data_IF_138851271353
#
_entry.id   IF_138851271353
#
_cell.length_a   1.000
_cell.length_b   1.000
_cell.length_c   1.000
_cell.angle_alpha   90.00
_cell.angle_beta   90.00
_cell.angle_gamma   90.00
#
_symmetry.space_group_name_H-M   'P 1'
#
loop_
_entity.id
_entity.type
_entity.pdbx_description
1 polymer ?
#
# COMPACT_ATOMS: atom_id res chain seq x y z
N UNK A 1 -9.90 8.49 9.22
CA UNK A 1 -8.86 7.42 8.46
C UNK A 1 -9.94 6.72 8.15
N UNK A 2 -10.35 6.17 6.78
CA UNK A 2 -10.39 4.45 6.20
C UNK A 2 -9.41 4.11 5.00
N UNK A 3 -9.45 2.46 5.76
CA UNK A 3 -8.58 1.56 4.91
C UNK A 3 -9.14 1.29 3.82
N UNK A 4 -8.90 1.66 2.34
CA UNK A 4 -9.28 1.33 1.03
C UNK A 4 -9.00 0.46 0.30
N UNK A 5 -7.35 0.06 0.44
CA UNK A 5 -7.23 -0.99 0.35
C UNK A 5 -5.99 -1.60 1.02
N UNK A 6 -5.81 -3.14 0.88
CA UNK A 6 -4.93 -3.88 1.70
C UNK A 6 -4.42 -5.14 1.39
N UNK A 7 -3.08 -5.48 0.81
CA UNK A 7 -2.61 -6.63 0.51
C UNK A 7 -1.52 -6.70 1.25
N UNK A 8 -0.95 -8.10 1.54
CA UNK A 8 0.19 -8.67 2.20
C UNK A 8 0.86 -10.24 1.60
N UNK A 9 1.84 -10.57 1.58
CA UNK A 9 2.80 -11.59 1.57
C UNK A 9 3.77 -12.08 2.15
N UNK A 10 4.01 -13.12 1.92
CA UNK A 10 5.39 -14.05 2.95
C UNK A 10 6.81 -13.98 1.93
N UNK A 11 7.82 -14.02 2.15
CA UNK A 11 8.91 -14.36 1.39
C UNK A 11 9.77 -14.84 2.55
N UNK A 12 9.92 -15.90 3.33
CA UNK A 12 10.73 -17.00 4.14
C UNK A 12 10.38 -16.15 5.35
N UNK A 13 11.01 -15.46 6.31
CA UNK A 13 10.61 -15.01 7.34
C UNK A 13 10.31 -13.83 7.43
N UNK A 14 10.10 -12.89 6.15
CA UNK A 14 9.43 -11.40 6.21
C UNK A 14 8.58 -11.15 5.91
N UNK A 15 7.50 -10.43 6.40
CA UNK A 15 5.96 -10.18 6.01
C UNK A 15 6.14 -9.17 5.05
N UNK A 16 5.20 -8.74 4.03
CA UNK A 16 5.44 -8.08 3.48
C UNK A 16 4.21 -7.12 3.40
N UNK A 17 3.47 -5.66 3.56
CA UNK A 17 1.79 -5.01 3.68
C UNK A 17 1.97 -4.30 2.27
N UNK A 18 1.08 -4.20 1.61
CA UNK A 18 0.35 -2.14 1.00
C UNK A 18 -0.64 -2.15 1.55
N UNK A 19 -0.83 -1.11 1.84
CA UNK A 19 -1.83 -0.88 2.74
C UNK A 19 -1.86 0.32 1.70
N UNK A 20 -3.67 1.21 1.63
CA UNK A 20 -3.63 2.34 1.40
C UNK A 20 -4.69 2.78 2.24
N UNK A 21 -5.03 4.05 2.85
CA UNK A 21 -5.70 5.04 3.60
C UNK A 21 -6.38 5.78 2.69
N UNK A 22 -7.35 6.13 2.44
CA UNK A 22 -7.98 7.19 2.37
C UNK A 22 -8.59 8.23 4.00
N UNK A 23 -7.53 9.44 3.62
CA UNK A 23 -7.61 10.77 4.87
C UNK A 23 -9.08 11.49 4.85
N UNK A 24 -9.08 12.12 6.06
CA UNK A 24 -10.09 12.78 6.29
C UNK A 24 -10.31 13.88 5.04
N UNK A 25 -9.93 14.81 4.49
CA UNK A 25 -9.45 15.35 3.64
C UNK A 25 -9.81 14.95 2.24
N UNK A 26 -10.25 13.52 2.00
CA UNK A 26 -10.11 13.27 0.98
C UNK A 26 -8.94 12.76 -0.28
N UNK A 27 -7.64 12.87 0.21
CA UNK A 27 -6.34 12.67 -0.37
C UNK A 27 -6.36 11.15 0.17
N UNK A 28 -5.17 10.54 -0.01
CA UNK A 28 -4.63 9.19 0.09
C UNK A 28 -3.52 9.10 0.67
N UNK A 29 -3.26 7.74 1.85
CA UNK A 29 -2.10 7.51 2.25
C UNK A 29 -1.42 6.06 2.34
N UNK A 30 -0.49 5.96 0.97
CA UNK A 30 -0.24 4.74 1.02
C UNK A 30 1.39 4.09 1.89
N UNK A 31 1.29 2.91 2.16
CA UNK A 31 2.25 2.35 2.99
C UNK A 31 2.45 1.31 2.45
N UNK A 32 3.99 1.00 2.60
CA UNK A 32 4.71 0.02 1.87
C UNK A 32 5.61 -0.56 3.07
N UNK A 33 5.09 -1.59 3.79
CA UNK A 33 6.06 -2.11 4.93
C UNK A 33 6.69 -3.07 4.85
N UNK A 34 7.82 -3.75 5.55
CA UNK A 34 8.88 -4.87 5.46
C UNK A 34 8.50 -5.17 7.05
N UNK A 35 8.18 -6.74 7.61
CA UNK A 35 8.03 -7.00 8.70
C UNK A 35 9.25 -8.02 8.70
N UNK A 36 9.75 -8.12 10.58
CA UNK A 36 9.81 -9.27 10.18
C UNK A 36 9.09 -10.52 11.39
N UNK A 37 8.39 -11.05 10.09
CA UNK A 37 7.46 -12.40 10.46
C UNK A 37 7.50 -12.89 11.59
N UNK A 38 8.62 -13.33 12.20
CA UNK A 38 8.85 -14.31 13.17
C UNK A 38 8.41 -13.63 14.22
N UNK A 39 8.80 -11.95 14.78
CA UNK A 39 8.51 -11.35 15.78
C UNK A 39 7.51 -10.29 15.94
N UNK A 40 6.69 -9.96 14.66
CA UNK A 40 5.79 -9.55 14.06
C UNK A 40 5.85 -7.80 14.36
N UNK A 41 6.93 -7.18 13.56
CA UNK A 41 7.56 -6.05 13.98
C UNK A 41 7.73 -5.70 12.55
N UNK A 42 7.92 -3.98 12.27
CA UNK A 42 8.36 -3.13 11.14
C UNK A 42 9.28 -3.08 11.10
N UNK A 43 10.36 -3.59 10.43
CA UNK A 43 11.45 -3.52 9.82
C UNK A 43 12.10 -2.32 9.07
N UNK A 44 10.86 -1.90 8.14
CA UNK A 44 11.17 -0.73 6.94
C UNK A 44 9.46 -0.26 6.45
N UNK A 45 9.28 1.16 6.78
CA UNK A 45 8.11 1.27 6.55
C UNK A 45 8.45 2.42 5.59
N UNK A 46 7.52 2.86 4.41
CA UNK A 46 7.66 3.82 3.81
C UNK A 46 6.64 4.16 3.20
N UNK A 47 6.32 5.67 3.26
CA UNK A 47 4.84 6.68 3.13
C UNK A 47 4.64 7.26 1.94
N UNK A 48 3.46 7.13 1.07
CA UNK A 48 3.25 8.35 -0.11
C UNK A 48 2.23 8.79 -0.05
N UNK A 49 2.24 9.81 -0.40
CA UNK A 49 0.97 10.55 -0.18
C UNK A 49 0.33 10.84 -1.39
N UNK A 50 -1.24 11.32 -1.79
CA UNK A 50 -1.29 11.45 -2.95
C UNK A 50 -2.97 12.44 -2.71
N UNK A 51 -2.91 13.98 -3.14
CA UNK A 51 -4.47 14.17 -3.26
C UNK A 51 -5.67 13.12 -3.58
N UNK A 52 -4.96 12.67 -5.39
CA UNK A 52 -5.76 11.93 -6.08
C UNK A 52 -5.42 10.72 -5.89
N UNK A 53 -6.42 9.54 -6.14
CA UNK A 53 -6.15 7.61 -6.20
C UNK A 53 -5.39 7.75 -7.28
N UNK A 54 -5.22 8.53 -9.06
CA UNK A 54 -4.37 8.36 -9.40
C UNK A 54 -2.83 8.68 -9.24
N UNK A 55 -2.80 9.72 -8.68
CA UNK A 55 -1.35 10.09 -8.33
C UNK A 55 -0.76 8.91 -7.34
N UNK A 56 -1.28 8.38 -6.59
CA UNK A 56 -0.90 6.99 -5.98
C UNK A 56 0.14 5.87 -7.03
N UNK A 57 -0.66 6.25 -8.27
CA UNK A 57 -0.23 4.91 -9.50
C UNK A 57 1.30 5.81 -9.49
N UNK A 58 1.46 7.01 -9.63
CA UNK A 58 2.83 7.61 -10.30
C UNK A 58 4.13 7.30 -8.94
N UNK A 59 3.90 7.00 -7.76
CA UNK A 59 4.76 7.21 -6.85
C UNK A 59 6.10 5.99 -7.21
N UNK A 60 7.24 6.51 -6.77
CA UNK A 60 8.17 5.65 -7.15
C UNK A 60 8.21 4.47 -6.29
N UNK A 61 7.11 3.26 -6.07
CA UNK A 61 7.54 2.48 -5.25
C UNK A 61 8.39 1.41 -4.99
N UNK A 62 9.24 0.77 -4.01
CA UNK A 62 10.23 -0.12 -4.19
C UNK A 62 9.15 -1.36 -4.77
N UNK A 63 10.43 -2.29 -5.55
CA UNK A 63 9.96 -3.54 -6.65
C UNK A 63 9.26 -4.35 -5.64
N UNK A 64 8.49 -4.19 -5.06
CA UNK A 64 7.97 -5.73 -4.82
C UNK A 64 6.88 -6.49 -5.00
N UNK A 65 6.52 -7.69 -4.82
CA UNK A 65 5.67 -8.36 -5.22
C UNK A 65 4.47 -7.52 -5.09
N UNK A 66 3.97 -7.06 -3.43
CA UNK A 66 3.01 -6.47 -2.94
C UNK A 66 2.28 -4.92 -3.95
N UNK A 67 3.85 -4.45 -3.88
CA UNK A 67 3.25 -3.19 -5.31
C UNK A 67 2.70 -3.88 -6.62
N UNK A 68 3.36 -4.45 -7.01
CA UNK A 68 2.92 -5.07 -8.27
C UNK A 68 1.70 -5.41 -8.55
N UNK A 69 1.16 -6.24 -7.18
CA UNK A 69 -0.30 -6.70 -6.75
C UNK A 69 -1.32 -5.46 -6.83
N UNK A 70 -0.56 -4.51 -5.96
CA UNK A 70 -1.52 -3.20 -6.04
C UNK A 70 -1.74 -1.98 -7.30
N UNK A 71 -0.55 -2.34 -8.12
CA UNK A 71 -0.73 -1.34 -9.28
C UNK A 71 -1.69 -2.15 -10.09
N UNK A 72 -1.95 -3.19 -10.31
CA UNK A 72 -2.35 -4.18 -10.87
C UNK A 72 -3.57 -4.78 -10.83
N UNK A 73 -4.39 -3.98 -9.39
CA UNK A 73 -5.88 -4.63 -8.69
C UNK A 73 -7.10 -3.65 -9.35
N UNK A 74 -8.41 -4.64 -8.88
CA UNK A 74 -9.06 -3.66 -9.30
C UNK A 74 -9.35 -2.29 -8.49
N UNK A 75 -8.42 -1.95 -7.40
CA UNK A 75 -8.60 -0.74 -6.71
C UNK A 75 -8.59 0.58 -7.56
N UNK A 76 -8.34 0.26 -8.75
CA UNK A 76 -7.96 1.50 -9.87
C UNK A 76 -9.52 1.45 -10.32
N UNK A 77 -10.72 0.32 -10.58
CA UNK A 77 -11.60 0.32 -11.45
C UNK A 77 -13.13 1.12 -10.40
N UNK A 78 -12.68 1.43 -9.44
CA UNK A 78 -14.07 2.24 -8.42
C UNK A 78 -13.77 3.38 -8.22
N UNK A 79 -13.88 3.86 -9.50
CA UNK A 79 -13.49 5.56 -9.99
C UNK A 79 -15.20 6.09 -11.23
N UNK A 80 -16.36 5.59 -10.56
CA UNK A 80 -17.59 6.39 -10.30
C UNK A 80 -18.63 5.70 -10.01
N UNK A 81 -19.01 6.52 -8.69
CA UNK A 81 -20.05 6.45 -7.96
C UNK A 81 -20.64 7.00 -6.98
#
# INVERSE_FOLDING_TARGET
MKQVYYNEGWSGSSKYTFEVYQLENGSYRALVRKWNGKINKVQQETQYLSDTREGLKLQDYPRTRQVKIFLNSDFWEKGDD
#
